data_IF_027571604717
#
_entry.id   IF_027571604717
#
_cell.length_a   1.000
_cell.length_b   1.000
_cell.length_c   1.000
_cell.angle_alpha   90.00
_cell.angle_beta   90.00
_cell.angle_gamma   90.00
#
_symmetry.space_group_name_H-M   'P 1'
#
loop_
_entity.id
_entity.type
_entity.pdbx_description
1 polymer ?
#
# COMPACT_ATOMS: atom_id res chain seq x y z
N UNK A 1 17.65 -9.49 -13.26
CA UNK A 1 16.02 -10.07 -13.46
C UNK A 1 15.13 -8.82 -12.69
N UNK A 2 14.16 -7.76 -13.14
CA UNK A 2 13.08 -7.49 -13.12
C UNK A 2 13.32 -6.24 -13.72
N UNK A 3 12.88 -5.39 -13.22
CA UNK A 3 12.53 -3.64 -13.37
C UNK A 3 11.92 -2.82 -12.56
N UNK A 4 12.05 -2.31 -11.58
CA UNK A 4 11.74 -1.26 -10.34
C UNK A 4 11.44 -0.13 -10.50
N UNK A 5 11.41 0.56 -11.91
CA UNK A 5 10.92 2.08 -12.45
C UNK A 5 9.80 1.32 -13.08
N UNK A 6 8.13 2.07 -12.71
CA UNK A 6 7.03 1.52 -13.54
C UNK A 6 7.25 1.42 -14.87
N UNK A 7 6.85 0.83 -15.37
CA UNK A 7 6.30 0.89 -17.02
C UNK A 7 5.59 1.60 -17.08
N UNK A 8 4.23 1.92 -16.86
CA UNK A 8 3.49 2.92 -16.47
C UNK A 8 2.78 2.98 -15.16
N UNK A 9 2.37 4.15 -15.01
CA UNK A 9 1.76 5.06 -13.48
C UNK A 9 -0.29 5.34 -14.50
N UNK A 10 -0.94 5.37 -13.55
CA UNK A 10 -2.45 5.62 -14.08
C UNK A 10 -2.94 6.27 -13.18
N UNK A 11 -4.34 6.74 -13.30
CA UNK A 11 -4.85 8.06 -12.54
C UNK A 11 -6.51 8.09 -13.30
N UNK A 12 -7.25 7.51 -12.82
CA UNK A 12 -8.73 8.04 -12.99
C UNK A 12 -9.43 8.59 -12.08
N UNK A 13 -10.67 9.54 -12.17
CA UNK A 13 -11.31 10.18 -11.28
C UNK A 13 -12.72 10.18 -11.87
N UNK A 14 -13.62 9.45 -10.70
CA UNK A 14 -14.72 9.48 -11.03
C UNK A 14 -15.72 10.01 -9.87
N UNK A 15 -16.77 10.96 -10.90
CA UNK A 15 -18.08 11.63 -10.07
C UNK A 15 -18.93 11.71 -10.62
N UNK A 16 -20.17 12.04 -9.28
CA UNK A 16 -21.48 12.18 -9.73
C UNK A 16 -21.88 12.56 -8.98
N UNK A 17 -23.14 14.00 -9.46
CA UNK A 17 -23.76 14.68 -8.36
C UNK A 17 -25.34 14.17 -9.09
N UNK A 18 -26.38 14.26 -7.97
CA UNK A 18 -27.79 13.43 -8.38
C UNK A 18 -28.64 13.99 -6.62
N UNK A 19 -29.61 14.54 -6.77
CA UNK A 19 -30.40 15.53 -5.73
C UNK A 19 -29.82 15.92 -4.98
N UNK A 20 -28.75 16.52 -5.28
CA UNK A 20 -27.69 16.97 -3.81
C UNK A 20 -27.23 16.33 -3.23
N UNK A 21 -26.81 14.65 -3.20
CA UNK A 21 -25.91 13.98 -3.21
C UNK A 21 -24.35 14.23 -4.20
N UNK A 22 -23.45 14.41 -3.60
CA UNK A 22 -22.48 14.39 -4.73
C UNK A 22 -21.49 13.03 -4.27
N UNK A 23 -20.59 12.29 -5.07
CA UNK A 23 -19.73 11.62 -5.08
C UNK A 23 -18.08 11.97 -5.86
N UNK A 24 -17.39 11.91 -5.36
CA UNK A 24 -15.99 12.02 -5.76
C UNK A 24 -14.97 10.66 -5.31
N UNK A 25 -14.38 10.42 -6.36
CA UNK A 25 -13.49 9.11 -6.31
C UNK A 25 -12.45 9.30 -7.13
N UNK A 26 -11.27 9.51 -6.54
CA UNK A 26 -9.92 8.97 -7.28
C UNK A 26 -9.24 7.42 -7.01
N UNK A 27 -8.56 6.79 -8.13
CA UNK A 27 -8.02 6.27 -8.06
C UNK A 27 -6.41 6.41 -8.66
N UNK A 28 -5.48 5.54 -8.03
CA UNK A 28 -4.22 6.21 -8.80
C UNK A 28 -3.34 4.66 -8.38
N UNK A 29 -2.57 4.19 -9.52
CA UNK A 29 -2.18 2.96 -9.54
C UNK A 29 -0.63 2.72 -10.36
N UNK A 30 0.22 1.64 -10.01
CA UNK A 30 1.10 1.74 -10.71
C UNK A 30 1.04 0.01 -11.61
N UNK A 31 1.36 0.12 -12.58
CA UNK A 31 1.44 -1.44 -13.56
C UNK A 31 2.92 -2.06 -13.89
N UNK A 32 3.06 -3.22 -13.87
CA UNK A 32 4.03 -3.48 -14.05
C UNK A 32 5.72 -3.26 -13.49
N UNK A 33 5.61 -3.42 -11.92
CA UNK A 33 6.64 -2.75 -11.37
C UNK A 33 7.48 -4.22 -10.43
N UNK A 34 8.51 -4.30 -10.82
CA UNK A 34 9.23 -5.48 -10.03
C UNK A 34 9.95 -5.34 -8.90
N UNK A 35 10.10 -5.38 -7.58
CA UNK A 35 11.13 -4.88 -6.49
C UNK A 35 11.81 -6.64 -6.27
N UNK A 36 12.98 -6.36 -6.10
CA UNK A 36 13.81 -7.29 -5.42
C UNK A 36 14.15 -6.91 -4.13
N UNK A 37 13.29 -7.61 -3.13
CA UNK A 37 13.46 -7.13 -2.15
C UNK A 37 14.37 -8.34 -1.09
N UNK A 38 15.18 -7.34 -0.19
CA UNK A 38 16.31 -7.65 0.81
C UNK A 38 16.15 -7.22 2.03
N UNK A 39 16.59 -7.69 2.51
CA UNK A 39 16.41 -8.00 4.20
C UNK A 39 15.35 -8.46 5.02
N UNK A 40 15.51 -8.56 6.48
CA UNK A 40 14.37 -9.54 7.10
C UNK A 40 13.31 -9.09 7.44
N UNK A 41 12.56 -8.26 6.74
CA UNK A 41 11.31 -8.03 6.55
C UNK A 41 10.48 -9.08 5.48
N UNK A 42 11.42 -9.21 4.57
CA UNK A 42 11.09 -10.14 3.56
C UNK A 42 11.56 -11.16 3.56
N UNK A 43 12.67 -11.53 3.78
CA UNK A 43 14.13 -12.92 3.67
C UNK A 43 14.41 -13.03 4.86
N UNK A 44 13.64 -14.16 5.66
CA UNK A 44 13.94 -14.47 7.00
C UNK A 44 16.04 -15.17 7.13
N UNK A 45 16.35 -14.24 7.99
CA UNK A 45 17.56 -14.30 8.36
C UNK A 45 18.66 -13.96 7.31
N UNK A 46 18.67 -12.97 6.54
CA UNK A 46 19.28 -12.42 5.48
C UNK A 46 20.17 -11.67 6.57
N UNK A 47 19.65 -10.69 7.74
CA UNK A 47 20.98 -10.09 8.63
C UNK A 47 20.50 -11.45 9.65
N UNK A 48 21.93 -11.62 10.05
CA UNK A 48 21.57 -13.10 11.35
C UNK A 48 21.27 -12.53 12.75
N UNK A 49 21.54 -11.09 13.03
CA UNK A 49 20.98 -10.51 14.14
C UNK A 49 19.98 -9.97 14.05
N UNK A 50 18.95 -9.95 13.41
CA UNK A 50 17.35 -9.54 13.09
C UNK A 50 16.85 -10.70 13.67
N UNK A 51 15.62 -9.92 14.46
CA UNK A 51 14.25 -11.12 14.31
C UNK A 51 13.63 -10.93 13.11
N UNK A 52 12.90 -12.09 13.27
CA UNK A 52 11.88 -12.88 11.72
C UNK A 52 10.96 -12.25 12.81
N UNK A 53 10.01 -12.08 11.73
CA UNK A 53 8.58 -12.24 11.79
C UNK A 53 7.57 -12.88 11.00
N UNK A 54 6.54 -12.70 11.74
CA UNK A 54 5.22 -13.76 11.85
C UNK A 54 5.24 -14.30 10.59
N UNK A 55 4.68 -13.17 9.46
CA UNK A 55 4.36 -13.70 8.38
C UNK A 55 6.06 -14.47 7.50
N UNK A 56 7.05 -14.90 8.26
CA UNK A 56 8.21 -15.66 7.51
C UNK A 56 8.19 -16.78 8.12
N UNK A 57 6.92 -17.46 8.97
CA UNK A 57 7.29 -18.37 9.36
C UNK A 57 6.56 -19.64 8.83
N UNK A 58 6.51 -19.31 7.47
CA UNK A 58 6.64 -20.12 6.16
C UNK A 58 7.32 -20.28 5.57
N UNK A 59 8.26 -20.96 6.41
CA UNK A 59 9.87 -21.31 5.95
C UNK A 59 10.31 -22.73 5.67
N UNK A 60 10.38 -23.28 4.71
CA UNK A 60 11.02 -25.03 4.37
C UNK A 60 11.66 -25.89 5.77
N UNK A 61 11.22 -26.61 5.62
CA UNK A 61 11.40 -27.76 6.87
C UNK A 61 10.86 -29.18 6.33
N UNK A 62 11.35 -30.11 7.05
CA UNK A 62 11.16 -31.67 6.82
C UNK A 62 9.49 -32.31 6.79
N UNK A 63 8.93 -31.31 7.33
CA UNK A 63 7.31 -31.32 7.36
C UNK A 63 6.87 -30.15 6.77
N UNK A 64 7.61 -28.98 6.14
CA UNK A 64 6.76 -28.18 4.79
C UNK A 64 8.15 -28.36 4.15
N UNK A 65 7.95 -29.07 2.73
CA UNK A 65 8.69 -29.14 1.72
C UNK A 65 8.49 -28.01 1.26
N UNK A 66 6.84 -27.30 0.99
CA UNK A 66 6.59 -26.53 -0.50
C UNK A 66 6.38 -24.98 0.97
N UNK A 67 7.16 -24.69 1.60
CA UNK A 67 7.16 -23.40 2.41
C UNK A 67 7.52 -22.12 1.00
N UNK A 68 6.99 -20.98 1.29
CA UNK A 68 7.60 -19.86 0.54
C UNK A 68 9.11 -19.25 0.66
N UNK A 69 9.44 -18.98 2.19
CA UNK A 69 10.70 -19.19 2.45
C UNK A 69 12.07 -20.52 2.63
N UNK A 70 12.85 -20.15 2.25
CA UNK A 70 14.32 -20.65 2.46
C UNK A 70 13.70 -21.11 4.50
N UNK A 71 15.27 -22.36 4.42
CA UNK A 71 15.68 -22.97 5.80
C UNK A 71 16.25 -21.37 5.97
N UNK A 72 15.64 -20.86 7.51
CA UNK A 72 16.92 -19.84 8.47
C UNK A 72 18.13 -20.69 8.35
N UNK A 73 19.00 -19.56 7.84
CA UNK A 73 20.21 -20.49 8.79
C UNK A 73 21.34 -19.02 9.18
N UNK A 74 21.77 -19.76 10.22
CA UNK A 74 22.80 -18.68 10.86
C UNK A 74 23.83 -17.95 10.76
N UNK A 75 24.51 -18.39 9.29
CA UNK A 75 25.30 -18.45 8.56
C UNK A 75 25.00 -17.30 7.17
N UNK A 76 23.37 -17.06 7.23
CA UNK A 76 22.85 -16.55 5.99
C UNK A 76 23.41 -15.03 5.49
N UNK A 77 23.99 -14.54 6.41
CA UNK A 77 25.40 -13.25 5.56
C UNK A 77 26.25 -13.68 5.05
N UNK A 78 27.06 -14.71 5.43
CA UNK A 78 28.24 -14.67 4.58
C UNK A 78 28.26 -15.69 3.65
N UNK A 79 26.97 -17.03 3.50
CA UNK A 79 26.39 -17.85 2.37
C UNK A 79 25.46 -17.92 1.74
N UNK A 80 24.85 -16.59 1.02
CA UNK A 80 24.08 -16.24 0.74
C UNK A 80 23.19 -16.72 -0.45
N UNK A 81 23.30 -18.00 -0.72
CA UNK A 81 23.09 -19.30 -1.58
C UNK A 81 21.51 -18.57 -1.79
N UNK A 82 21.16 -18.75 -0.83
CA UNK A 82 19.20 -18.81 -0.89
C UNK A 82 18.75 -17.69 -1.42
N UNK A 83 19.44 -16.33 -1.30
CA UNK A 83 19.09 -14.97 -1.45
C UNK A 83 20.02 -14.64 -2.39
N UNK A 84 20.51 -15.29 -3.39
CA UNK A 84 20.92 -14.63 -4.55
C UNK A 84 19.46 -14.51 -5.56
N UNK A 85 19.70 -13.31 -6.22
CA UNK A 85 18.65 -12.72 -6.98
C UNK A 85 18.42 -14.02 -7.74
N UNK A 86 17.06 -14.34 -7.77
CA UNK A 86 16.02 -15.24 -8.35
C UNK A 86 14.65 -14.74 -8.61
N UNK A 87 13.91 -15.28 -9.43
CA UNK A 87 12.75 -15.34 -9.58
C UNK A 87 11.40 -14.99 -8.37
N UNK A 88 11.62 -16.09 -7.61
CA UNK A 88 10.86 -16.48 -6.27
C UNK A 88 10.48 -15.49 -5.72
N UNK A 89 11.89 -14.78 -5.16
CA UNK A 89 11.30 -13.45 -4.25
C UNK A 89 11.47 -11.70 -4.85
N UNK A 90 11.46 -11.98 -6.40
CA UNK A 90 10.98 -10.63 -7.21
C UNK A 90 9.42 -10.46 -6.78
N UNK A 91 9.13 -9.62 -6.24
CA UNK A 91 8.51 -9.09 -5.88
C UNK A 91 7.15 -7.92 -6.93
N UNK A 92 5.99 -8.50 -7.39
CA UNK A 92 5.14 -7.65 -8.25
C UNK A 92 4.71 -6.69 -7.44
N UNK A 93 5.20 -5.79 -7.44
CA UNK A 93 4.81 -3.79 -6.97
C UNK A 93 3.51 -3.64 -7.56
N UNK A 94 3.22 -3.80 -8.56
CA UNK A 94 2.04 -3.00 -9.24
C UNK A 94 0.41 -3.14 -7.93
N UNK A 95 -0.13 -2.01 -8.43
CA UNK A 95 -0.91 -2.32 -7.48
C UNK A 95 -2.62 -0.71 -7.76
N UNK A 96 -3.37 -1.09 -7.53
CA UNK A 96 -4.24 -0.03 -7.47
C UNK A 96 -4.84 0.46 -6.43
N UNK A 97 -4.55 1.54 -5.90
CA UNK A 97 -5.23 2.63 -4.50
C UNK A 97 -6.38 3.24 -4.94
N UNK A 98 -7.65 3.53 -4.07
CA UNK A 98 -8.34 4.21 -4.20
C UNK A 98 -7.86 5.93 -3.13
N UNK A 99 -7.56 6.63 -3.41
CA UNK A 99 -6.47 7.31 -3.09
C UNK A 99 -7.43 8.79 -1.83
N UNK A 100 -8.58 8.93 -2.74
CA UNK A 100 -9.69 9.68 -2.39
C UNK A 100 -10.91 9.15 -2.59
N UNK A 101 -12.00 9.10 -1.34
CA UNK A 101 -13.23 9.33 -1.22
C UNK A 101 -13.99 9.83 -0.93
N UNK A 102 -14.49 11.64 -1.89
CA UNK A 102 -15.78 12.26 -0.86
C UNK A 102 -17.20 12.12 -1.06
N UNK A 103 -17.92 11.67 -0.22
CA UNK A 103 -19.06 11.72 -0.55
C UNK A 103 -19.90 12.66 0.15
N UNK A 104 -20.93 13.64 -0.30
CA UNK A 104 -21.27 14.69 0.35
C UNK A 104 -22.75 14.67 0.20
N UNK A 105 -23.69 15.68 1.15
CA UNK A 105 -25.15 15.78 0.65
C UNK A 105 -25.33 17.10 1.07
N UNK A 106 -25.68 18.44 -0.08
CA UNK A 106 -26.18 19.69 -0.23
C UNK A 106 -28.03 19.33 0.52
N UNK A 107 -27.73 19.95 1.47
CA UNK A 107 -29.51 20.23 1.85
C UNK A 107 -30.25 21.24 1.02
N UNK A 108 -31.52 20.94 0.51
CA UNK A 108 -32.55 21.53 -0.44
C UNK A 108 -32.36 22.95 0.38
N UNK A 109 -32.32 24.40 -0.24
CA UNK A 109 -32.84 25.56 -0.15
C UNK A 109 -33.86 26.08 1.02
N UNK A 110 -35.08 25.03 0.65
CA UNK A 110 -36.46 25.27 1.67
C UNK A 110 -36.21 25.18 3.01
N UNK A 111 -35.55 24.10 3.34
CA UNK A 111 -35.15 23.72 4.83
C UNK A 111 -34.13 25.13 5.65
N UNK A 112 -32.97 25.75 4.59
CA UNK A 112 -32.41 26.39 5.06
C UNK A 112 -32.79 28.07 5.22
N UNK A 113 -33.39 28.11 4.30
CA UNK A 113 -34.27 29.72 4.19
C UNK A 113 -34.73 30.27 5.53
N UNK A 114 -35.07 29.11 6.48
CA UNK A 114 -35.33 28.96 7.79
C UNK A 114 -34.44 30.20 8.91
N UNK A 115 -33.40 29.84 8.78
CA UNK A 115 -32.24 29.69 9.44
C UNK A 115 -30.71 30.87 8.60
N UNK A 116 -31.78 31.72 7.93
CA UNK A 116 -30.20 32.48 7.30
C UNK A 116 -28.72 31.62 6.52
N UNK A 117 -29.21 30.47 6.18
CA UNK A 117 -28.22 29.84 5.60
C UNK A 117 -28.22 29.58 4.48
N UNK A 118 -27.68 30.07 3.51
CA UNK A 118 -27.09 29.98 1.86
C UNK A 118 -27.31 28.41 1.37
N UNK A 119 -26.27 27.85 2.27
CA UNK A 119 -25.99 26.45 1.77
C UNK A 119 -25.23 25.66 3.15
N UNK A 120 -25.84 24.14 3.15
CA UNK A 120 -24.80 23.59 4.14
C UNK A 120 -25.24 22.25 3.38
N UNK A 121 -23.76 21.71 3.42
CA UNK A 121 -23.37 20.43 3.09
C UNK A 121 -22.21 19.69 4.39
N UNK A 122 -23.11 18.31 4.77
CA UNK A 122 -22.52 17.25 5.15
C UNK A 122 -21.86 16.43 4.12
N UNK A 123 -20.10 16.31 4.60
CA UNK A 123 -19.82 15.06 4.14
C UNK A 123 -18.67 14.52 4.68
N UNK A 124 -18.28 13.16 4.17
CA UNK A 124 -17.30 12.23 4.38
C UNK A 124 -17.10 11.95 3.67
N UNK A 125 -15.48 11.72 4.36
CA UNK A 125 -14.17 12.06 2.78
C UNK A 125 -13.43 11.06 3.92
N UNK A 126 -12.61 10.15 2.60
CA UNK A 126 -12.04 9.04 3.31
C UNK A 126 -10.62 8.58 1.98
N UNK A 127 -9.20 8.57 3.00
CA UNK A 127 -7.97 8.43 2.16
C UNK A 127 -7.93 6.76 2.27
N UNK A 128 -6.88 6.51 1.03
CA UNK A 128 -6.39 5.08 1.13
C UNK A 128 -7.25 4.23 1.21
N UNK A 129 -8.89 4.32 1.43
CA UNK A 129 -9.43 2.98 1.35
C UNK A 129 -9.28 1.51 1.17
N UNK A 130 -8.90 1.45 0.17
CA UNK A 130 -9.01 0.43 -0.61
C UNK A 130 -7.63 0.10 -1.30
N UNK A 131 -7.25 -0.86 -1.69
CA UNK A 131 -5.55 -1.27 -1.93
C UNK A 131 -5.79 -2.31 -2.60
N UNK A 132 -5.69 -2.52 -3.82
CA UNK A 132 -5.49 -3.99 -4.37
C UNK A 132 -4.00 -4.21 -5.35
N UNK A 133 -3.09 -5.01 -4.79
CA UNK A 133 -1.56 -5.44 -5.33
C UNK A 133 -1.59 -6.56 -5.14
N UNK A 134 -0.19 -7.04 -5.93
CA UNK A 134 0.13 -8.48 -5.72
C UNK A 134 1.84 -9.09 -5.15
N UNK A 135 1.78 -8.30 -3.99
CA UNK A 135 2.57 -8.49 -3.02
C UNK A 135 2.62 -9.37 -2.19
N UNK A 136 1.04 -10.69 -2.58
CA UNK A 136 0.73 -11.22 -1.59
C UNK A 136 1.08 -10.97 -0.06
N UNK A 137 1.59 -12.10 0.63
CA UNK A 137 1.39 -12.14 2.47
C UNK A 137 2.35 -11.33 2.98
N UNK A 138 3.28 -10.51 1.53
CA UNK A 138 4.28 -9.80 2.65
C UNK A 138 3.91 -8.01 3.05
N UNK A 139 3.90 -7.73 4.15
CA UNK A 139 3.14 -6.56 4.91
C UNK A 139 4.15 -5.60 4.12
N UNK A 140 3.99 -5.08 2.89
CA UNK A 140 4.99 -4.15 2.49
C UNK A 140 3.99 -3.18 1.52
N UNK A 141 3.97 -1.79 2.02
CA UNK A 141 2.97 -0.86 1.07
C UNK A 141 3.86 -0.99 -0.84
N UNK A 142 3.18 -1.11 -1.67
CA UNK A 142 4.03 -1.22 -3.29
C UNK A 142 3.86 0.39 -3.48
N UNK A 143 3.10 1.22 -2.85
CA UNK A 143 3.51 2.58 -3.31
C UNK A 143 4.93 3.44 -2.85
N UNK A 144 5.45 2.85 -1.63
CA UNK A 144 6.65 3.08 -0.64
C UNK A 144 7.88 2.94 -1.81
N UNK A 145 8.04 4.59 -1.97
CA UNK A 145 9.47 4.41 -2.66
C UNK A 145 10.31 4.02 -2.02
N UNK A 146 11.05 2.97 -2.69
CA UNK A 146 12.54 1.85 -1.95
C UNK A 146 13.55 2.43 -2.21
N UNK A 147 13.52 2.91 -3.08
CA UNK A 147 14.54 3.62 -3.99
C UNK A 147 15.35 4.94 -3.47
N UNK A 148 14.46 5.49 -2.40
CA UNK A 148 14.76 7.08 -1.93
C UNK A 148 15.61 6.65 -0.31
N UNK A 149 15.32 4.89 0.61
CA UNK A 149 15.85 5.01 1.64
C UNK A 149 17.44 4.73 1.21
N UNK A 150 18.46 5.52 1.41
CA UNK A 150 19.56 5.61 1.41
C UNK A 150 20.21 4.12 0.71
N UNK A 151 20.29 4.46 -0.75
CA UNK A 151 20.43 2.94 -1.78
C UNK A 151 21.61 1.77 -0.97
N UNK A 152 22.33 2.00 -0.20
CA UNK A 152 23.28 1.24 0.64
C UNK A 152 23.04 0.20 1.87
N UNK A 153 21.69 0.65 2.49
CA UNK A 153 21.57 0.12 3.79
C UNK A 153 19.66 -0.95 2.85
N UNK A 154 20.25 -2.13 2.67
CA UNK A 154 19.21 -2.97 2.65
C UNK A 154 18.72 -3.39 4.11
N UNK A 155 19.40 -2.68 5.21
CA UNK A 155 18.53 -3.39 6.28
C UNK A 155 17.32 -2.38 6.80
N UNK A 156 17.00 -1.50 5.70
CA UNK A 156 15.92 -0.36 5.70
C UNK A 156 14.74 -0.85 4.49
N UNK A 157 15.00 -1.97 4.39
CA UNK A 157 14.12 -2.39 3.16
C UNK A 157 12.42 -3.05 4.08
N UNK A 158 11.65 -2.30 3.40
CA UNK A 158 10.61 -2.91 4.15
C UNK A 158 9.80 -2.13 5.91
N UNK A 159 11.10 -1.26 5.84
CA UNK A 159 10.70 -0.97 7.41
C UNK A 159 10.32 0.93 7.45
N UNK A 160 9.41 1.36 5.94
CA UNK A 160 8.62 2.14 6.13
C UNK A 160 7.64 1.99 6.18
N UNK A 161 7.37 2.99 6.63
CA UNK A 161 5.75 3.42 7.32
C UNK A 161 4.76 3.22 6.34
N UNK A 162 3.86 2.10 6.20
CA UNK A 162 2.83 2.11 5.45
C UNK A 162 1.68 3.52 5.52
N UNK A 163 1.49 3.41 4.18
CA UNK A 163 0.36 4.62 3.88
C UNK A 163 -1.20 4.48 5.26
N UNK A 164 -1.54 5.35 5.52
CA UNK A 164 -2.64 5.01 6.49
C UNK A 164 -3.56 5.31 5.75
N UNK A 165 -4.97 4.73 6.29
CA UNK A 165 -6.49 5.04 6.24
C UNK A 165 -7.04 6.20 6.56
N UNK A 166 -7.36 7.49 6.35
CA UNK A 166 -7.65 8.19 7.35
C UNK A 166 -9.52 8.08 6.62
N UNK A 167 -9.85 8.74 7.49
CA UNK A 167 -11.88 8.72 8.10
C UNK A 167 -11.69 10.00 8.28
N UNK A 168 -12.65 11.24 7.79
CA UNK A 168 -13.06 11.88 8.12
C UNK A 168 -14.55 12.40 7.66
N UNK A 169 -14.96 13.46 8.71
CA UNK A 169 -16.56 13.84 8.93
C UNK A 169 -16.50 15.52 8.85
N UNK A 170 -17.16 15.76 8.08
CA UNK A 170 -17.40 17.17 8.04
C UNK A 170 -17.99 18.03 8.06
N UNK A 171 -18.81 19.52 7.80
CA UNK A 171 -19.81 20.27 7.66
C UNK A 171 -19.25 21.38 7.10
N UNK A 172 -19.86 22.01 5.75
CA UNK A 172 -19.54 23.62 4.84
C UNK A 172 -20.84 23.70 4.92
N UNK A 173 -20.37 25.29 5.83
CA UNK A 173 -22.18 25.99 6.11
C UNK A 173 -21.05 27.59 5.37
N UNK A 174 -22.54 27.91 4.54
CA UNK A 174 -22.10 29.41 3.97
C UNK A 174 -23.07 29.95 4.15
N UNK A 175 -23.36 31.14 4.48
CA UNK A 175 -24.14 32.51 4.87
C UNK A 175 -24.45 33.43 4.20
#
# INVERSE_FOLDING_TARGET
>A
IGNTTPRYQYGFRVGADWKGFDIDLFFQGVGKREIWATGNMVLPGYFGAEANFAHTMDYWREDNTGAFYPRPLEYAQTAKWNYLANDRYLLNAAYLRMKNLNIGYTLPKNLLSKVNIQKLRVYFSGENLFEFDKMGDIPIDPEIDWTTTTANDSRSFGRSYPYRRTLSFGVQIEF
#
